data_IF_314927327983
#
_entry.id   IF_314927327983
#
_cell.length_a   1.000
_cell.length_b   1.000
_cell.length_c   1.000
_cell.angle_alpha   90.00
_cell.angle_beta   90.00
_cell.angle_gamma   90.00
#
_symmetry.space_group_name_H-M   'P 1'
#
loop_
_entity.id
_entity.type
_entity.pdbx_description
1 polymer ?
#
# COMPACT_ATOMS: atom_id res chain seq x y z
N UNK A 1 85.73 42.30 20.45
CA UNK A 1 84.92 42.93 19.56
C UNK A 1 85.15 41.33 18.46
N UNK A 2 85.15 40.18 18.43
CA UNK A 2 84.30 39.31 17.16
C UNK A 2 83.29 38.53 17.54
N UNK A 3 81.91 38.97 16.18
CA UNK A 3 80.79 37.92 16.05
C UNK A 3 81.23 36.53 15.38
N UNK A 4 80.83 35.87 15.88
CA UNK A 4 81.02 34.37 15.18
C UNK A 4 79.18 33.81 15.15
N UNK A 5 79.07 34.08 13.75
CA UNK A 5 77.47 33.60 13.05
C UNK A 5 77.66 32.29 13.02
N UNK A 6 76.86 31.45 14.08
CA UNK A 6 76.39 30.26 13.60
C UNK A 6 74.99 30.01 12.39
N UNK A 7 75.62 29.23 11.68
CA UNK A 7 74.40 29.00 10.65
C UNK A 7 74.06 27.46 10.92
N UNK A 8 72.64 27.43 11.23
CA UNK A 8 71.96 25.99 11.63
C UNK A 8 71.45 26.15 10.54
N UNK A 9 71.71 24.67 9.53
CA UNK A 9 71.33 23.89 8.47
C UNK A 9 70.17 23.18 9.28
N UNK A 10 68.89 23.75 8.84
CA UNK A 10 67.71 22.67 8.72
C UNK A 10 67.66 21.52 7.80
N UNK A 11 67.61 20.47 7.61
CA UNK A 11 67.62 19.50 6.98
C UNK A 11 65.62 19.14 7.15
N UNK A 12 65.35 19.72 6.02
CA UNK A 12 63.82 19.14 5.89
C UNK A 12 63.33 17.72 5.68
N UNK A 13 63.06 16.54 6.58
CA UNK A 13 62.67 15.52 5.91
C UNK A 13 61.63 15.46 5.47
N UNK A 14 61.40 14.87 4.16
CA UNK A 14 60.31 14.76 3.24
C UNK A 14 60.24 13.30 3.74
N UNK A 15 58.86 13.26 4.48
CA UNK A 15 58.32 12.30 5.22
C UNK A 15 57.14 12.05 3.89
N UNK A 16 56.77 10.39 3.17
CA UNK A 16 56.48 10.45 1.74
C UNK A 16 54.33 10.44 3.08
N UNK A 17 53.81 10.99 2.44
CA UNK A 17 52.32 10.87 3.09
C UNK A 17 51.69 9.71 2.16
N UNK A 18 51.71 8.61 2.40
CA UNK A 18 51.15 7.28 2.54
C UNK A 18 49.08 7.97 2.33
N UNK A 19 48.83 8.45 1.16
CA UNK A 19 47.52 8.42 1.19
C UNK A 19 47.11 7.11 1.16
N UNK A 20 45.62 7.13 2.30
CA UNK A 20 45.12 6.09 2.38
C UNK A 20 43.66 6.47 1.93
N UNK A 21 43.88 5.81 0.03
CA UNK A 21 43.39 5.13 -0.53
C UNK A 21 42.35 4.01 -0.39
N UNK A 22 41.36 4.26 0.12
CA UNK A 22 40.40 3.36 0.84
C UNK A 22 39.62 3.14 1.53
N UNK A 23 38.38 3.49 1.36
CA UNK A 23 36.78 3.19 2.79
C UNK A 23 35.55 4.37 2.52
N UNK A 24 35.65 4.86 1.49
CA UNK A 24 34.46 5.76 1.87
C UNK A 24 33.36 5.78 0.88
N UNK A 25 33.19 4.40 0.35
CA UNK A 25 31.93 4.25 -0.69
C UNK A 25 30.83 3.84 -0.27
N UNK A 26 30.98 3.17 1.35
CA UNK A 26 29.58 3.26 1.72
C UNK A 26 28.59 3.54 2.86
N UNK A 27 28.72 5.02 2.11
CA UNK A 27 28.49 6.35 3.03
C UNK A 27 27.85 7.05 2.15
N UNK A 28 27.39 7.15 0.74
CA UNK A 28 26.61 8.03 0.34
C UNK A 28 25.06 8.10 0.83
N UNK A 29 25.12 8.76 1.78
CA UNK A 29 23.45 9.06 2.67
C UNK A 29 23.11 9.49 0.66
N UNK A 30 22.41 9.20 0.65
CA UNK A 30 21.52 9.53 -0.73
C UNK A 30 20.53 10.85 -0.40
N UNK A 31 20.51 11.98 -1.13
CA UNK A 31 20.49 13.43 -0.97
C UNK A 31 18.64 13.39 -1.28
N UNK A 32 17.83 14.05 -0.34
CA UNK A 32 16.59 14.27 -0.01
C UNK A 32 15.82 13.87 -1.14
N UNK A 33 16.51 14.83 -2.31
CA UNK A 33 16.19 14.90 -3.65
C UNK A 33 16.47 13.67 -4.48
N UNK A 34 17.22 12.80 -4.52
CA UNK A 34 17.50 11.39 -4.97
C UNK A 34 16.57 10.45 -4.34
N UNK A 35 16.20 10.45 -3.15
CA UNK A 35 15.30 9.89 -2.22
C UNK A 35 13.94 10.38 -2.72
N UNK A 36 13.46 11.24 -3.22
CA UNK A 36 12.51 11.71 -3.73
C UNK A 36 12.19 11.67 -5.03
N UNK A 37 12.91 10.89 -5.73
CA UNK A 37 13.14 10.56 -7.16
C UNK A 37 12.71 9.11 -7.65
N UNK A 38 13.17 8.35 -6.15
CA UNK A 38 12.87 7.27 -6.53
C UNK A 38 11.54 6.56 -5.93
N UNK A 39 10.62 7.55 -5.24
CA UNK A 39 9.73 7.23 -4.54
C UNK A 39 8.41 7.12 -5.49
N UNK A 40 7.17 6.45 -6.18
CA UNK A 40 6.47 6.65 -6.99
C UNK A 40 5.47 7.55 -6.55
N UNK A 41 5.26 8.61 -7.43
CA UNK A 41 4.60 10.08 -7.53
C UNK A 41 2.99 9.03 -7.52
N UNK A 42 2.48 7.96 -7.44
CA UNK A 42 0.98 7.66 -7.34
C UNK A 42 0.49 6.93 -9.00
N UNK A 43 1.44 6.86 -9.74
CA UNK A 43 1.10 6.27 -11.27
C UNK A 43 0.74 4.49 -10.43
N UNK A 44 0.35 3.19 -11.07
CA UNK A 44 -0.02 2.47 -11.04
C UNK A 44 0.85 1.22 -11.46
N UNK A 45 2.07 1.11 -10.72
CA UNK A 45 2.94 0.18 -10.93
C UNK A 45 2.93 -1.43 -10.03
N UNK A 46 2.57 -2.59 -11.42
CA UNK A 46 2.18 -3.88 -10.77
C UNK A 46 3.97 -4.58 -10.34
N UNK A 47 4.29 -5.16 -9.02
CA UNK A 47 5.35 -5.68 -8.59
C UNK A 47 5.19 -7.43 -9.19
N UNK A 48 5.96 -7.74 -9.76
CA UNK A 48 5.98 -8.80 -10.61
C UNK A 48 6.42 -9.73 -9.33
N UNK A 49 7.42 -9.58 -8.56
CA UNK A 49 7.71 -10.00 -7.00
C UNK A 49 7.48 -9.47 -6.22
N UNK A 50 6.81 -10.14 -4.86
CA UNK A 50 6.60 -9.49 -3.58
C UNK A 50 8.07 -8.87 -3.26
N UNK A 51 7.54 -7.71 -3.04
CA UNK A 51 8.94 -6.76 -2.02
C UNK A 51 9.91 -7.54 -0.39
N UNK A 52 10.66 -7.70 -0.70
CA UNK A 52 11.66 -8.14 0.56
C UNK A 52 11.05 -7.90 1.98
N UNK A 53 10.69 -8.36 2.98
CA UNK A 53 10.17 -8.22 4.13
C UNK A 53 8.48 -8.16 4.36
N UNK A 54 7.88 -7.52 5.20
CA UNK A 54 6.15 -7.32 5.48
C UNK A 54 5.73 -6.54 4.88
N UNK A 55 5.23 -6.46 3.81
CA UNK A 55 4.12 -5.27 3.34
C UNK A 55 2.79 -5.19 3.99
N UNK A 56 2.59 -3.85 4.11
CA UNK A 56 0.97 -3.27 4.35
C UNK A 56 0.24 -4.42 3.15
N UNK A 57 -0.64 -5.49 4.02
CA UNK A 57 -1.35 -6.18 3.26
C UNK A 57 -2.72 -5.87 3.96
N UNK A 58 -3.79 -5.87 2.72
CA UNK A 58 -4.99 -5.56 2.70
C UNK A 58 -5.88 -6.51 2.40
N UNK A 59 -6.59 -7.12 3.18
CA UNK A 59 -7.38 -8.19 2.70
C UNK A 59 -9.04 -7.77 2.45
N UNK A 60 -9.67 -7.74 1.17
CA UNK A 60 -10.83 -7.49 1.45
C UNK A 60 -12.02 -8.80 1.07
N UNK A 61 -12.82 -9.00 1.76
CA UNK A 61 -14.00 -10.13 1.64
C UNK A 61 -15.46 -9.04 1.37
N UNK A 62 -15.86 -9.19 0.22
CA UNK A 62 -17.11 -8.59 -0.23
C UNK A 62 -18.25 -9.45 -0.14
N UNK A 63 -19.55 -9.55 0.16
CA UNK A 63 -20.41 -9.82 -0.20
C UNK A 63 -21.71 -9.01 -0.89
N UNK A 64 -21.27 -9.99 -2.07
CA UNK A 64 -23.17 -9.56 -3.06
C UNK A 64 -24.13 -9.84 -2.74
N UNK A 65 -25.47 -9.54 -2.89
CA UNK A 65 -26.64 -10.30 -2.36
C UNK A 65 -27.65 -9.87 -2.92
N UNK A 66 -28.94 -10.81 -3.27
CA UNK A 66 -30.06 -10.12 -3.99
C UNK A 66 -30.37 -8.76 -3.53
N UNK A 67 -30.41 -8.04 -2.63
CA UNK A 67 -30.64 -6.70 -1.90
C UNK A 67 -29.42 -5.78 -2.59
N UNK A 68 -28.01 -6.77 -2.59
CA UNK A 68 -27.37 -5.59 -2.93
C UNK A 68 -27.59 -5.19 -4.90
N UNK A 69 -28.07 -5.80 -5.75
CA UNK A 69 -28.28 -5.86 -6.97
C UNK A 69 -29.19 -4.89 -7.25
N UNK A 70 -30.12 -4.72 -6.36
CA UNK A 70 -31.23 -3.56 -6.21
C UNK A 70 -30.34 -2.00 -5.75
N UNK A 71 -29.77 -2.48 -5.14
CA UNK A 71 -29.30 -0.87 -3.74
C UNK A 71 -27.89 -0.71 -4.13
N UNK A 72 -27.06 -1.36 -5.05
CA UNK A 72 -25.89 -0.84 -4.88
C UNK A 72 -24.79 -0.82 -3.60
N UNK A 73 -25.24 -0.86 -2.96
CA UNK A 73 -24.92 -1.68 -1.06
C UNK A 73 -24.22 -2.80 -1.37
N UNK A 74 -23.08 -3.13 -0.87
CA UNK A 74 -22.36 -4.89 -0.78
C UNK A 74 -21.81 -4.63 0.78
N UNK A 75 -21.90 -5.76 1.34
CA UNK A 75 -21.11 -6.44 2.51
C UNK A 75 -20.03 -6.21 2.20
N UNK A 76 -19.02 -5.28 3.10
CA UNK A 76 -17.55 -5.09 2.99
C UNK A 76 -17.00 -5.93 4.33
N UNK A 77 -16.22 -6.75 4.88
CA UNK A 77 -15.13 -6.80 5.86
C UNK A 77 -13.69 -6.80 5.18
N UNK A 78 -13.21 -6.04 5.90
CA UNK A 78 -11.61 -5.51 5.50
C UNK A 78 -10.93 -5.64 6.51
N UNK A 79 -9.48 -6.12 6.11
CA UNK A 79 -8.60 -6.66 7.57
C UNK A 79 -7.01 -6.04 6.97
N UNK A 80 -6.64 -5.24 7.30
CA UNK A 80 -5.14 -4.56 7.31
C UNK A 80 -4.07 -5.34 8.56
N UNK A 81 -2.98 -5.90 8.04
CA UNK A 81 -1.95 -6.38 8.34
C UNK A 81 -0.67 -5.59 7.96
N UNK A 82 0.11 -5.81 9.19
CA UNK A 82 2.02 -4.93 8.63
C UNK A 82 1.41 -3.50 8.59
N UNK A 83 0.78 -3.05 9.05
CA UNK A 83 0.65 -1.76 9.32
C UNK A 83 1.56 -0.73 10.05
N UNK A 84 2.08 0.31 9.41
CA UNK A 84 3.09 0.75 9.57
C UNK A 84 3.47 1.94 11.09
N UNK A 85 4.50 1.38 11.66
CA UNK A 85 4.26 1.94 13.18
C UNK A 85 4.41 3.36 13.11
N UNK A 86 3.22 3.64 13.50
CA UNK A 86 3.02 5.35 13.40
C UNK A 86 2.54 6.16 14.72
N UNK A 87 2.52 7.21 15.00
CA UNK A 87 1.83 7.52 15.48
C UNK A 87 0.29 7.65 15.74
N UNK A 88 -0.08 8.27 14.64
CA UNK A 88 -1.24 8.48 13.73
C UNK A 88 -1.36 8.05 12.85
N UNK A 89 -2.13 7.60 12.11
CA UNK A 89 -2.69 6.79 10.88
C UNK A 89 -4.42 7.02 10.39
N UNK A 90 -4.67 6.87 9.34
CA UNK A 90 -6.39 6.81 9.34
C UNK A 90 -6.70 6.19 7.65
N UNK A 91 -7.59 5.28 7.95
CA UNK A 91 -8.37 4.95 6.75
C UNK A 91 -9.43 5.40 6.43
N UNK A 92 -9.47 6.03 5.29
CA UNK A 92 -10.30 6.75 4.62
C UNK A 92 -11.16 5.70 3.85
N UNK A 93 -12.79 6.43 3.41
CA UNK A 93 -13.58 5.99 2.35
C UNK A 93 -14.21 7.18 1.95
N UNK A 94 -14.90 7.15 0.78
CA UNK A 94 -15.65 8.05 0.12
C UNK A 94 -16.97 8.67 0.97
N UNK A 95 -16.83 9.61 1.38
CA UNK A 95 -18.09 9.90 1.80
C UNK A 95 -19.31 9.83 1.18
N UNK A 96 -20.16 9.57 1.86
CA UNK A 96 -21.79 8.97 0.78
C UNK A 96 -21.27 7.44 0.64
N UNK A 97 -20.62 6.98 0.36
CA UNK A 97 -20.22 5.09 0.18
C UNK A 97 -20.17 4.46 0.78
N UNK A 98 -19.85 5.10 1.94
CA UNK A 98 -19.55 3.89 3.13
C UNK A 98 -20.93 4.15 3.98
N UNK A 99 -21.20 3.29 4.78
CA UNK A 99 -22.09 2.78 6.17
C UNK A 99 -21.98 1.69 7.02
N UNK A 100 -22.73 1.60 8.10
CA UNK A 100 -22.34 0.67 9.49
C UNK A 100 -21.21 0.79 9.33
N UNK A 101 -19.85 1.46 8.88
CA UNK A 101 -18.56 1.31 9.73
C UNK A 101 -18.06 1.35 10.74
N UNK A 102 -17.17 0.22 11.18
CA UNK A 102 -17.51 -0.72 12.81
C UNK A 102 -16.03 -1.17 12.47
N UNK A 103 -15.04 -0.85 13.78
CA UNK A 103 -13.81 -1.55 13.73
C UNK A 103 -14.56 -3.10 14.83
N UNK A 104 -13.17 -4.43 14.14
CA UNK A 104 -14.08 -5.55 14.76
C UNK A 104 -13.20 -6.16 14.91
N UNK A 105 -11.96 -5.69 14.92
CA UNK A 105 -10.65 -6.26 15.47
C UNK A 105 -9.68 -4.90 15.35
N UNK A 106 -8.88 -5.05 16.66
CA UNK A 106 -7.17 -3.80 16.90
C UNK A 106 -6.46 -4.45 17.34
N UNK A 107 -5.14 -5.24 16.99
CA UNK A 107 -3.98 -5.47 17.73
C UNK A 107 -3.05 -4.65 17.19
N UNK A 108 -1.78 -4.36 18.58
CA UNK A 108 -0.92 -3.68 18.38
C UNK A 108 -1.09 -1.99 18.18
N UNK A 109 -2.49 -1.95 18.54
CA UNK A 109 -2.81 -0.28 18.06
C UNK A 109 -3.57 0.19 19.27
N UNK A 110 -3.30 0.94 20.10
CA UNK A 110 -3.90 1.68 21.44
C UNK A 110 -5.19 2.36 21.14
N UNK A 111 -5.61 2.95 20.22
CA UNK A 111 -6.55 3.56 19.82
C UNK A 111 -6.91 3.25 18.51
N UNK A 112 -8.45 2.80 18.13
CA UNK A 112 -9.03 2.71 16.99
C UNK A 112 -10.32 3.27 17.25
N UNK A 113 -10.97 4.14 16.30
CA UNK A 113 -12.34 4.51 16.32
C UNK A 113 -12.98 4.83 14.93
N UNK A 114 -14.28 5.09 15.02
CA UNK A 114 -14.85 5.61 13.46
C UNK A 114 -15.12 6.79 13.85
N UNK A 115 -14.89 6.95 13.12
CA UNK A 115 -15.37 9.25 12.68
C UNK A 115 -16.02 9.47 11.51
N UNK A 116 -16.66 9.43 11.07
CA UNK A 116 -17.41 10.11 9.80
C UNK A 116 -17.25 8.82 9.10
N UNK A 117 -16.46 8.87 7.73
CA UNK A 117 -16.60 8.57 6.88
C UNK A 117 -14.77 7.66 6.96
N UNK A 118 -14.53 7.95 7.82
CA UNK A 118 -12.79 6.99 8.17
C UNK A 118 -12.73 6.23 9.42
N UNK A 119 -11.85 5.57 9.64
CA UNK A 119 -11.29 4.66 10.92
C UNK A 119 -10.03 5.78 11.20
N UNK A 120 -10.03 6.38 12.54
CA UNK A 120 -8.99 7.04 12.82
C UNK A 120 -7.90 5.93 13.90
N UNK A 121 -6.88 5.60 14.00
CA UNK A 121 -5.93 5.00 14.50
C UNK A 121 -4.83 5.64 15.09
N UNK A 122 -4.40 5.54 16.41
CA UNK A 122 -2.99 6.48 17.47
C UNK A 122 -2.76 5.14 18.18
N UNK A 123 -0.86 5.25 18.01
CA UNK A 123 -0.39 4.49 18.58
C UNK A 123 -0.08 3.20 17.78
N UNK A 124 0.02 3.23 16.90
CA UNK A 124 0.11 1.71 15.59
C UNK A 124 1.70 1.59 15.97
N UNK A 125 1.80 0.24 15.99
CA UNK A 125 3.13 -0.02 16.40
C UNK A 125 3.60 -1.50 15.64
N UNK A 126 4.61 -1.60 15.75
CA UNK A 126 5.23 -3.35 14.53
C UNK A 126 4.45 -4.39 14.74
N UNK A 127 3.36 -5.04 13.80
CA UNK A 127 2.66 -6.29 13.23
C UNK A 127 1.63 -5.79 13.84
N UNK A 128 0.86 -4.57 13.42
CA UNK A 128 -0.28 -3.69 13.61
C UNK A 128 -1.70 -4.23 12.56
N UNK A 129 -2.44 -5.51 13.54
CA UNK A 129 -3.74 -5.50 12.69
C UNK A 129 -5.09 -4.71 12.90
N UNK A 130 -5.64 -4.49 11.74
CA UNK A 130 -6.72 -3.79 12.06
C UNK A 130 -7.79 -4.58 11.58
N UNK A 131 -8.59 -4.81 11.51
CA UNK A 131 -10.07 -5.52 11.01
C UNK A 131 -11.39 -4.62 11.24
N UNK A 132 -11.95 -4.24 10.02
CA UNK A 132 -13.27 -3.45 9.68
C UNK A 132 -14.78 -4.30 9.15
N UNK A 133 -15.78 -4.15 9.27
CA UNK A 133 -16.83 -3.68 8.79
C UNK A 133 -17.60 -3.24 8.33
N UNK A 134 -18.40 -2.77 7.30
CA UNK A 134 -18.77 -1.59 6.46
C UNK A 134 -19.93 -2.50 5.29
N UNK A 135 -20.78 -1.20 4.87
CA UNK A 135 -21.61 -1.48 3.71
C UNK A 135 -20.99 -0.75 2.68
N UNK A 136 -20.49 -0.67 1.79
CA UNK A 136 -19.86 -0.06 0.31
C UNK A 136 -21.21 0.09 -0.78
N UNK A 137 -21.12 1.35 -1.28
CA UNK A 137 -21.91 1.39 -2.31
C UNK A 137 -20.71 1.35 -3.77
N UNK A 138 -20.51 0.03 -3.67
CA UNK A 138 -19.43 0.00 -4.50
C UNK A 138 -20.02 -0.86 -5.97
N UNK A 139 -21.37 -1.13 -5.84
CA UNK A 139 -21.62 -1.99 -7.22
C UNK A 139 -22.72 -0.97 -7.96
N UNK A 140 -22.78 -1.14 -9.21
CA UNK A 140 -23.21 -0.23 -10.31
C UNK A 140 -24.31 -1.08 -11.21
N UNK A 141 -24.98 -0.51 -11.38
CA UNK A 141 -25.96 -1.38 -12.48
C UNK A 141 -25.84 -0.71 -13.88
N UNK A 142 -25.65 -1.52 -14.64
CA UNK A 142 -25.18 -1.65 -16.13
C UNK A 142 -26.42 -2.37 -17.23
N UNK A 143 -25.98 -2.33 -18.40
CA UNK A 143 -27.25 -2.62 -19.04
C UNK A 143 -27.36 -4.10 -19.61
N UNK A 144 -26.30 -4.83 -19.24
CA UNK A 144 -26.31 -5.78 -19.07
C UNK A 144 -25.52 -7.17 -17.90
N UNK A 145 -25.65 -6.52 -16.94
CA UNK A 145 -25.44 -7.13 -15.87
C UNK A 145 -24.97 -5.81 -14.83
N UNK A 146 -23.64 -5.51 -14.31
CA UNK A 146 -23.06 -4.95 -12.76
C UNK A 146 -21.76 -5.01 -12.92
N UNK A 147 -20.88 -3.42 -12.46
CA UNK A 147 -19.66 -3.36 -12.62
C UNK A 147 -19.21 -2.51 -10.91
N UNK A 148 -18.84 -3.58 -10.26
CA UNK A 148 -18.13 -3.51 -9.14
C UNK A 148 -16.81 -2.99 -9.02
N UNK A 149 -16.91 -1.60 -8.32
CA UNK A 149 -15.78 -0.63 -8.54
C UNK A 149 -15.62 -0.49 -6.83
N UNK A 150 -13.76 -1.05 -6.71
CA UNK A 150 -13.31 -0.86 -5.82
C UNK A 150 -11.82 0.31 -5.66
N UNK A 151 -11.77 0.81 -4.64
CA UNK A 151 -10.34 1.89 -4.38
C UNK A 151 -10.56 3.21 -4.51
N UNK A 152 -9.73 3.61 -4.93
CA UNK A 152 -8.61 3.68 -4.77
C UNK A 152 -7.99 2.94 -3.34
N UNK A 153 -7.23 1.72 -3.94
CA UNK A 153 -6.15 0.83 -2.74
C UNK A 153 -5.08 2.05 -2.91
N UNK A 154 -3.80 1.97 -1.76
CA UNK A 154 -2.81 2.62 -1.86
C UNK A 154 -1.89 3.03 -0.16
N UNK A 155 -0.88 2.45 -0.51
CA UNK A 155 -0.39 3.45 0.98
C UNK A 155 0.61 4.67 0.49
N UNK A 156 0.30 5.47 1.27
CA UNK A 156 0.61 7.04 0.63
C UNK A 156 1.13 7.18 2.55
N UNK A 157 2.64 8.25 2.30
CA UNK A 157 2.92 8.99 3.28
C UNK A 157 3.40 10.19 2.51
N UNK A 158 3.87 11.14 3.30
CA UNK A 158 4.05 12.60 2.91
C UNK A 158 5.10 12.72 1.83
N UNK A 159 6.22 11.79 1.28
CA UNK A 159 7.57 11.82 0.64
C UNK A 159 6.57 10.75 -0.80
N UNK A 160 5.53 10.02 -0.71
CA UNK A 160 4.79 9.25 -2.03
C UNK A 160 4.29 7.79 -1.25
N UNK A 161 4.28 7.52 -2.77
CA UNK A 161 3.44 6.11 -2.35
C UNK A 161 4.58 4.95 -2.23
N UNK A 162 4.17 4.07 -1.73
CA UNK A 162 4.87 2.51 -0.87
C UNK A 162 4.35 1.05 -2.06
N UNK A 163 5.53 0.26 -1.73
CA UNK A 163 4.90 -0.69 -1.98
C UNK A 163 3.40 -1.35 -1.27
N UNK A 164 2.24 -2.28 -1.98
CA UNK A 164 0.97 -2.63 -0.79
C UNK A 164 0.72 -3.86 -1.77
N UNK A 165 0.16 -4.84 -0.80
CA UNK A 165 -0.08 -5.91 -1.14
C UNK A 165 -2.08 -5.98 -1.24
N UNK A 166 -2.79 -6.28 -2.11
CA UNK A 166 -4.03 -6.14 -1.79
C UNK A 166 -4.95 -7.57 -2.52
N UNK A 167 -5.43 -8.47 -1.17
CA UNK A 167 -6.13 -9.58 -1.68
C UNK A 167 -7.90 -9.13 -1.59
N UNK A 168 -8.37 -9.40 -2.56
CA UNK A 168 -9.76 -9.65 -2.40
C UNK A 168 -10.32 -10.71 -3.17
N UNK A 169 -11.50 -11.46 -2.05
CA UNK A 169 -12.76 -12.23 -2.08
C UNK A 169 -13.91 -11.70 -2.55
N UNK A 170 -14.99 -12.03 -3.32
CA UNK A 170 -16.08 -11.56 -4.29
C UNK A 170 -16.70 -12.66 -4.00
N UNK A 171 -17.62 -12.69 -3.27
CA UNK A 171 -19.24 -13.47 -3.15
C UNK A 171 -20.10 -13.16 -4.19
N UNK A 172 -21.15 -13.65 -5.07
CA UNK A 172 -21.84 -13.39 -5.73
C UNK A 172 -23.11 -14.09 -5.88
N UNK A 173 -23.99 -13.75 -6.22
CA UNK A 173 -25.08 -15.10 -6.18
C UNK A 173 -25.05 -15.37 -7.36
N UNK A 174 -25.49 -16.41 -7.35
CA UNK A 174 -25.82 -17.38 -8.07
C UNK A 174 -26.59 -16.98 -9.43
N UNK A 175 -25.83 -17.05 -10.92
CA UNK A 175 -26.33 -16.07 -12.51
C UNK A 175 -25.54 -14.70 -12.05
N UNK A 176 -24.61 -14.70 -11.63
CA UNK A 176 -23.69 -13.87 -12.08
C UNK A 176 -22.10 -14.58 -12.49
N UNK A 177 -21.68 -13.65 -13.55
CA UNK A 177 -19.81 -14.33 -14.06
C UNK A 177 -19.69 -13.09 -13.95
N UNK A 178 -18.23 -13.27 -13.72
CA UNK A 178 -16.87 -12.37 -14.39
C UNK A 178 -16.29 -12.38 -15.64
N UNK A 179 -17.21 -11.41 -16.17
CA UNK A 179 -17.19 -10.91 -17.74
C UNK A 179 -15.31 -10.45 -18.49
N UNK A 180 -14.97 -9.10 -17.11
CA UNK A 180 -13.81 -8.81 -17.76
C UNK A 180 -13.43 -7.94 -15.84
N UNK A 181 -11.83 -7.70 -16.10
CA UNK A 181 -11.52 -7.22 -15.07
C UNK A 181 -10.43 -6.23 -15.82
N UNK A 182 -10.28 -4.96 -14.69
CA UNK A 182 -9.75 -4.11 -15.32
C UNK A 182 -9.08 -3.57 -13.63
N UNK A 183 -7.68 -3.43 -13.53
CA UNK A 183 -6.58 -3.99 -14.82
C UNK A 183 -6.28 -4.83 -15.49
N UNK A 184 -6.21 -5.10 -16.80
CA UNK A 184 -6.22 -6.54 -17.14
C UNK A 184 -5.17 -7.41 -16.18
N UNK A 185 -5.20 -8.52 -16.14
CA UNK A 185 -4.21 -9.56 -15.42
C UNK A 185 -2.66 -9.70 -16.54
N UNK A 186 -1.95 -9.63 -15.14
CA UNK A 186 -0.19 -9.45 -15.64
C UNK A 186 0.60 -9.76 -14.41
N UNK A 187 1.73 -9.96 -14.71
CA UNK A 187 2.91 -10.29 -13.46
C UNK A 187 2.45 -8.98 -12.34
N UNK A 188 2.24 -9.86 -10.80
CA UNK A 188 1.79 -8.72 -9.67
C UNK A 188 0.69 -8.56 -9.96
N UNK A 189 -0.45 -9.21 -10.78
CA UNK A 189 -2.33 -8.71 -10.70
C UNK A 189 -2.46 -10.29 -11.32
N UNK A 190 -3.31 -10.84 -10.18
CA UNK A 190 -4.05 -12.11 -10.49
C UNK A 190 -5.73 -12.22 -10.07
N UNK A 191 -6.27 -12.37 -11.01
CA UNK A 191 -7.64 -13.17 -10.80
C UNK A 191 -8.12 -14.31 -11.29
N UNK A 192 -8.87 -15.07 -10.45
CA UNK A 192 -9.35 -16.43 -10.35
C UNK A 192 -10.42 -16.65 -9.97
N UNK A 193 -11.02 -17.82 -10.50
CA UNK A 193 -12.24 -18.26 -9.26
C UNK A 193 -12.40 -19.94 -8.92
N UNK A 194 -12.58 -19.87 -7.43
CA UNK A 194 -12.47 -21.06 -6.82
C UNK A 194 -13.31 -21.17 -5.89
N UNK A 195 -13.88 -22.45 -5.76
CA UNK A 195 -15.11 -22.36 -4.68
C UNK A 195 -15.95 -21.58 -4.81
N UNK A 196 -16.67 -21.46 -6.21
CA UNK A 196 -17.53 -20.58 -6.78
C UNK A 196 -17.50 -19.33 -6.39
N UNK A 197 -16.26 -18.65 -5.57
CA UNK A 197 -15.65 -16.80 -5.51
C UNK A 197 -14.63 -16.55 -6.09
N UNK A 198 -14.71 -15.24 -6.75
CA UNK A 198 -13.45 -14.69 -7.18
C UNK A 198 -12.61 -14.28 -6.64
N UNK A 199 -11.17 -14.57 -6.90
CA UNK A 199 -10.31 -14.46 -5.95
C UNK A 199 -9.38 -12.96 -6.38
N UNK A 200 -9.12 -11.97 -6.32
CA UNK A 200 -7.89 -11.12 -6.61
C UNK A 200 -6.47 -10.89 -5.61
N UNK A 201 -5.45 -11.06 -6.14
CA UNK A 201 -4.12 -11.44 -5.80
C UNK A 201 -3.57 -9.61 -6.18
N UNK A 202 -3.18 -8.44 -5.81
CA UNK A 202 -2.25 -7.50 -6.26
C UNK A 202 -1.11 -6.95 -5.44
N UNK A 203 -0.33 -6.78 -6.45
CA UNK A 203 1.09 -6.34 -5.63
C UNK A 203 1.21 -5.21 -6.63
N UNK A 204 1.48 -3.81 -5.76
CA UNK A 204 1.62 -2.73 -6.56
C UNK A 204 2.09 -1.52 -5.87
N UNK A 205 2.67 -0.65 -6.18
CA UNK A 205 2.58 0.73 -5.82
C UNK A 205 1.82 1.70 -7.04
N UNK A 206 1.66 2.66 -6.15
CA UNK A 206 1.14 3.91 -6.61
C UNK A 206 -0.68 3.44 -6.03
N UNK A 207 -1.48 4.02 -7.20
CA UNK A 207 -3.31 3.66 -7.04
C UNK A 207 -3.97 2.94 -7.54
N UNK A 208 -4.20 2.05 -6.83
CA UNK A 208 -4.47 0.66 -7.40
C UNK A 208 -6.69 0.87 -7.80
N UNK A 209 -7.32 1.23 -8.91
CA UNK A 209 -8.71 1.41 -8.52
C UNK A 209 -8.71 -0.44 -9.59
N UNK A 210 -9.81 -1.08 -9.02
CA UNK A 210 -10.34 -2.39 -9.54
C UNK A 210 -12.11 -2.55 -9.92
N UNK A 211 -11.98 -2.51 -11.14
CA UNK A 211 -13.62 -3.15 -12.10
C UNK A 211 -13.29 -4.18 -12.16
N UNK A 212 -14.65 -4.79 -11.83
CA UNK A 212 -14.68 -6.31 -12.23
C UNK A 212 -16.42 -6.43 -12.62
N UNK A 213 -16.39 -6.31 -14.10
CA UNK A 213 -18.08 -6.20 -14.61
C UNK A 213 -18.30 -7.61 -14.71
N UNK A 214 -19.56 -7.94 -14.03
CA UNK A 214 -20.30 -8.91 -13.69
C UNK A 214 -21.45 -9.03 -14.43
N UNK A 215 -21.71 -10.44 -15.70
CA UNK A 215 -23.05 -10.01 -16.21
C UNK A 215 -23.72 -11.50 -15.78
N UNK A 216 -24.77 -11.03 -16.44
CA UNK A 216 -26.17 -12.56 -16.04
C UNK A 216 -25.72 -13.74 -16.66
N UNK A 217 -25.71 -14.63 -16.28
CA UNK A 217 -26.36 -15.67 -16.78
C UNK A 217 -27.36 -16.07 -17.94
N UNK A 218 -27.20 -16.37 -18.70
CA UNK A 218 -28.59 -17.00 -19.78
C UNK A 218 -29.61 -18.08 -18.86
#
# INVERSE_FOLDING_TARGET
MNRFAILTFWLLACLPAWASEGGDEWWQEKTDTERALEVNPGELEFLAEPPEGPVHHHDNRITITEASLASGWIGLRQCHQHLDPVGRAQIVFGEGRIRALRVTASENIERAWVEGASVQLEGVRSDARLCIEAESRALHAQDDGYLLKNGPYMRRFLDGYFPMHVTMTVEAPEGLQLASVEPERQPGFRVWREDGRYHLDAWFEGRLVTRLRLERTP
#
